data_IF_432899800749
#
_entry.id   IF_432899800749
#
_cell.length_a   1.000
_cell.length_b   1.000
_cell.length_c   1.000
_cell.angle_alpha   90.00
_cell.angle_beta   90.00
_cell.angle_gamma   90.00
#
_symmetry.space_group_name_H-M   'P 1'
#
loop_
_entity.id
_entity.type
_entity.pdbx_description
1 polymer ?
#
# COMPACT_ATOMS: atom_id res chain seq x y z
N UNK A 1 -16.94 3.06 -3.20
CA UNK A 1 -15.68 2.58 -3.76
C UNK A 1 -14.65 2.69 -2.28
N UNK A 2 -14.42 4.27 -1.86
CA UNK A 2 -13.41 4.50 -0.85
C UNK A 2 -13.16 4.22 0.11
N UNK A 3 -14.63 3.05 0.96
CA UNK A 3 -14.46 2.43 2.14
C UNK A 3 -13.60 1.30 2.03
N UNK A 4 -13.77 0.51 1.07
CA UNK A 4 -13.12 -0.61 0.54
C UNK A 4 -11.32 -0.80 0.50
N UNK A 5 -11.36 0.45 -0.09
CA UNK A 5 -9.73 0.63 -0.52
C UNK A 5 -9.21 0.99 1.19
N UNK A 6 -10.15 1.84 1.94
CA UNK A 6 -9.60 2.55 2.91
C UNK A 6 -9.01 1.07 4.34
N UNK A 7 -10.53 0.36 4.08
CA UNK A 7 -10.30 -1.06 4.97
C UNK A 7 -9.40 -1.86 4.43
N UNK A 8 -9.16 -2.26 3.22
CA UNK A 8 -8.01 -3.17 2.74
C UNK A 8 -6.19 -1.70 3.39
N UNK A 9 -5.86 -0.61 3.08
CA UNK A 9 -5.20 0.05 3.28
C UNK A 9 -4.94 -0.22 4.57
N UNK A 10 -5.98 0.06 5.54
CA UNK A 10 -6.02 -0.69 6.90
C UNK A 10 -5.61 -1.45 7.78
N UNK A 11 -5.94 -2.60 7.09
CA UNK A 11 -5.39 -3.82 7.02
C UNK A 11 -3.86 -4.07 6.87
N UNK A 12 -3.58 -3.59 5.21
CA UNK A 12 -2.48 -3.89 5.07
C UNK A 12 -1.79 -3.27 6.01
N UNK A 13 -1.77 -1.86 6.59
CA UNK A 13 -0.75 -1.35 7.49
C UNK A 13 -0.94 -2.33 8.87
N UNK A 14 -1.43 -3.02 9.23
CA UNK A 14 -1.80 -3.98 10.08
C UNK A 14 -0.93 -5.09 10.60
N UNK A 15 -0.85 -6.18 8.87
CA UNK A 15 -0.53 -7.22 8.33
C UNK A 15 0.92 -7.16 7.68
N UNK A 16 1.28 -6.39 6.82
CA UNK A 16 1.98 -5.96 6.26
C UNK A 16 2.99 -4.92 6.90
N UNK A 17 4.11 -5.58 7.27
CA UNK A 17 5.07 -4.72 8.07
C UNK A 17 5.80 -3.61 6.97
N UNK A 18 6.00 -4.22 5.70
CA UNK A 18 6.70 -3.21 4.75
C UNK A 18 5.59 -1.78 4.23
N UNK A 19 4.23 -2.13 4.19
CA UNK A 19 3.51 -1.33 4.33
C UNK A 19 3.38 -0.05 5.58
N UNK A 20 3.54 -0.61 6.47
CA UNK A 20 3.67 0.03 7.80
C UNK A 20 4.58 1.10 7.65
N UNK A 21 6.06 0.23 7.59
CA UNK A 21 7.21 0.98 6.84
C UNK A 21 7.25 2.09 5.95
N UNK A 22 6.26 1.61 5.01
CA UNK A 22 6.63 2.65 3.82
C UNK A 22 5.60 3.87 4.06
N UNK A 23 4.41 3.67 5.28
CA UNK A 23 3.39 4.83 5.38
C UNK A 23 4.34 5.72 6.66
N UNK A 24 4.84 4.76 7.17
CA UNK A 24 6.02 6.36 8.05
C UNK A 24 7.32 6.44 7.38
N UNK A 25 7.69 6.07 6.75
CA UNK A 25 8.55 6.61 5.89
C UNK A 25 7.70 7.89 4.99
N UNK A 26 6.82 7.79 4.38
CA UNK A 26 5.85 8.77 3.98
C UNK A 26 5.33 10.21 5.09
N UNK A 27 5.21 9.51 6.20
CA UNK A 27 4.62 10.52 7.47
C UNK A 27 6.08 11.68 7.80
N UNK A 28 6.98 10.13 8.14
CA UNK A 28 8.25 10.87 8.83
C UNK A 28 9.74 11.70 7.76
N UNK A 29 9.44 11.22 6.26
CA UNK A 29 10.44 11.37 5.66
C UNK A 29 10.13 12.72 4.77
N UNK A 30 8.72 12.89 4.65
CA UNK A 30 7.55 13.41 3.24
C UNK A 30 6.97 14.68 4.06
N UNK A 31 7.06 14.54 5.25
CA UNK A 31 6.13 15.24 6.38
C UNK A 31 4.76 15.63 5.80
N UNK A 32 3.99 14.97 5.46
CA UNK A 32 3.00 14.69 4.49
C UNK A 32 1.94 14.48 5.43
N UNK A 33 0.43 15.19 5.49
CA UNK A 33 -0.84 15.18 6.12
C UNK A 33 -0.59 13.23 6.08
N UNK A 34 -1.15 12.94 7.22
CA UNK A 34 -1.56 11.57 7.21
C UNK A 34 -2.88 11.39 6.07
N UNK A 35 -3.41 12.08 5.69
CA UNK A 35 -4.94 11.64 4.75
C UNK A 35 -3.72 11.73 3.05
N UNK A 36 -3.07 12.45 3.32
CA UNK A 36 -1.94 11.84 1.75
C UNK A 36 -1.50 10.85 1.71
N UNK A 37 -0.37 10.66 2.78
CA UNK A 37 0.41 9.05 3.44
C UNK A 37 -0.72 8.05 3.22
N UNK A 38 -2.20 8.30 3.63
CA UNK A 38 -3.24 7.23 3.07
C UNK A 38 -3.30 7.06 1.73
N UNK A 39 -3.31 8.38 0.90
CA UNK A 39 -3.94 8.47 -0.30
C UNK A 39 -2.52 7.97 -1.12
N UNK A 40 -1.56 7.66 -0.57
CA UNK A 40 -0.06 7.17 -1.57
C UNK A 40 -0.22 5.68 -0.97
N UNK A 41 -0.65 5.42 -0.30
CA UNK A 41 -0.46 3.63 0.01
C UNK A 41 -1.56 3.21 -0.30
N UNK A 42 -2.98 3.43 -0.79
CA UNK A 42 -4.16 3.59 -1.86
C UNK A 42 -3.63 3.19 -3.09
N UNK A 43 -2.54 4.05 -3.54
CA UNK A 43 -2.59 4.17 -4.86
C UNK A 43 -1.29 3.31 -5.05
N UNK A 44 -0.52 3.28 -4.27
CA UNK A 44 0.83 1.82 -4.37
C UNK A 44 -0.35 0.79 -4.33
N UNK A 45 -1.75 0.20 -3.51
CA UNK A 45 -2.20 -0.94 -3.46
C UNK A 45 -3.13 -1.23 -4.53
N UNK A 46 -3.27 -0.24 -5.18
CA UNK A 46 -4.13 -0.23 -6.20
C UNK A 46 -3.07 -0.63 -7.70
N UNK A 47 -2.15 0.37 -7.93
CA UNK A 47 -0.96 -0.15 -8.58
C UNK A 47 -0.72 -1.81 -9.01
N UNK A 48 -0.23 -2.07 -7.91
CA UNK A 48 0.28 -3.65 -7.53
C UNK A 48 -1.03 -4.32 -7.60
N UNK A 49 -2.47 -4.51 -6.97
CA UNK A 49 -3.26 -5.00 -7.74
C UNK A 49 -3.73 -5.08 -9.23
N UNK A 50 -3.58 -3.88 -9.67
CA UNK A 50 -3.83 -3.29 -11.31
C UNK A 50 -2.89 -4.47 -12.13
N UNK A 51 -1.51 -4.07 -11.81
CA UNK A 51 -0.19 -4.82 -11.88
C UNK A 51 -0.71 -6.72 -12.01
N UNK A 52 -1.38 -7.11 -10.60
CA UNK A 52 -1.86 -8.36 -10.67
C UNK A 52 -2.81 -8.86 -12.05
N UNK A 53 -3.74 -8.12 -11.89
CA UNK A 53 -4.97 -8.10 -12.41
C UNK A 53 -4.86 -8.03 -13.83
N UNK A 54 -3.85 -6.70 -14.42
CA UNK A 54 -3.45 -6.78 -15.81
C UNK A 54 -2.07 -8.30 -16.19
N UNK A 55 -1.44 -8.60 -15.50
CA UNK A 55 -0.14 -9.96 -15.88
C UNK A 55 -1.21 -10.67 -15.83
N UNK A 56 -2.17 -11.38 -15.09
CA UNK A 56 -2.85 -12.69 -15.24
C UNK A 56 -2.08 -13.77 -14.09
N UNK A 57 -0.72 -12.77 -13.32
CA UNK A 57 0.55 -13.96 -12.99
C UNK A 57 0.44 -13.69 -11.11
N UNK A 58 0.29 -15.20 -11.07
CA UNK A 58 0.47 -15.29 -9.52
C UNK A 58 1.32 -14.57 -8.67
N UNK A 59 1.17 -13.95 -7.81
CA UNK A 59 1.64 -12.91 -6.91
C UNK A 59 2.97 -13.49 -6.80
N UNK A 60 4.53 -13.18 -7.64
CA UNK A 60 5.61 -12.67 -7.00
C UNK A 60 6.34 -12.53 -6.12
N UNK A 61 6.14 -12.85 -4.44
CA UNK A 61 6.53 -12.79 -3.50
C UNK A 61 7.99 -12.41 -3.97
N UNK A 62 8.37 -11.18 -4.19
CA UNK A 62 10.07 -10.94 -4.29
C UNK A 62 10.68 -11.47 -2.87
N UNK A 63 11.19 -12.35 -2.42
CA UNK A 63 12.00 -12.13 -1.39
C UNK A 63 13.30 -11.28 -1.56
N UNK A 64 13.08 -10.25 -0.59
CA UNK A 64 13.72 -9.66 -0.07
C UNK A 64 15.20 -10.15 0.30
N UNK A 65 16.45 -10.81 -0.54
CA UNK A 65 17.78 -11.12 -0.16
C UNK A 65 17.93 -9.65 0.72
#
# INVERSE_FOLDING_TARGET
>A
MRRVLFNAARCAIRHNLTIKAFYDRLVTQNRRPGKVALTAVMRKMLVTLNAIARDRQNWKHAPHA
#
